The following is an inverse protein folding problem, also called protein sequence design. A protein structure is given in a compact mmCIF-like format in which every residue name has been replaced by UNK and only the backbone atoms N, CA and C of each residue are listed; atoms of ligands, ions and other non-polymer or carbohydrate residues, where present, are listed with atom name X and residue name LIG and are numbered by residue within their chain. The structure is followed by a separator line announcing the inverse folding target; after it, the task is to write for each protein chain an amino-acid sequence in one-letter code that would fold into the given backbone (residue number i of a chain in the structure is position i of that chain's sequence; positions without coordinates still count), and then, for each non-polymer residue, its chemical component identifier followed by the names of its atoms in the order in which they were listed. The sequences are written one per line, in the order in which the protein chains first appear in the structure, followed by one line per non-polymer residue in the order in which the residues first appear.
data_IF_062890173691
#
_entry.id   IF_062890173691
#
_cell.length_a   1.000
_cell.length_b   1.000
_cell.length_c   1.000
_cell.angle_alpha   90.00
_cell.angle_beta   90.00
_cell.angle_gamma   90.00
#
_symmetry.space_group_name_H-M   'P 1'
#
loop_
_entity.id
_entity.type
_entity.pdbx_description
1 polymer ?
#
# COMPACT_ATOMS: atom_id res chain seq x y z
N UNK A 1 -2.01 4.30 11.34
CA UNK A 1 -2.23 3.00 10.80
C UNK A 1 -1.35 3.44 9.74
N UNK A 2 0.06 2.64 9.74
CA UNK A 2 0.61 2.73 8.52
C UNK A 2 0.94 2.13 7.74
N UNK A 3 0.85 2.10 6.57
CA UNK A 3 0.89 0.81 5.31
C UNK A 3 2.67 0.69 4.82
N UNK A 4 2.85 0.00 5.05
CA UNK A 4 4.36 -0.81 3.97
C UNK A 4 4.13 -1.04 2.83
N UNK A 5 4.74 0.27 2.09
CA UNK A 5 4.73 -0.07 0.71
C UNK A 5 6.33 -0.49 0.20
N UNK A 6 6.16 -1.19 -1.18
CA UNK A 6 7.58 -1.71 -1.85
C UNK A 6 7.69 -0.60 -2.79
N UNK A 7 9.06 0.08 -2.96
CA UNK A 7 9.54 0.41 -3.67
C UNK A 7 11.08 0.48 -3.21
N UNK A 8 12.05 -0.68 -2.81
CA UNK A 8 13.10 -0.52 -2.88
C UNK A 8 14.06 -1.65 -3.46
N UNK A 9 15.41 -1.55 -3.72
CA UNK A 9 16.26 -2.53 -4.00
C UNK A 9 16.65 -3.83 -3.35
N UNK A 10 17.07 -3.29 -1.74
CA UNK A 10 17.04 -4.03 -0.70
C UNK A 10 15.49 -4.54 -0.44
N UNK A 11 16.35 -5.70 0.39
CA UNK A 11 15.21 -6.56 1.54
C UNK A 11 14.64 -5.72 2.16
N UNK A 12 13.10 -5.70 2.27
CA UNK A 12 12.36 -4.67 2.70
C UNK A 12 12.20 -4.99 3.99
N UNK A 13 12.24 -6.01 4.81
CA UNK A 13 12.30 -5.97 5.94
C UNK A 13 13.27 -5.06 7.02
N UNK A 14 14.50 -5.18 6.21
CA UNK A 14 15.79 -4.13 7.00
C UNK A 14 15.61 -2.80 6.98
N UNK A 15 14.81 -1.91 6.09
CA UNK A 15 14.17 -0.89 5.89
C UNK A 15 13.14 -0.36 7.10
N UNK A 16 11.94 -1.23 7.59
CA UNK A 16 10.77 -0.88 7.95
C UNK A 16 11.07 0.39 9.75
N UNK A 17 12.78 -0.39 10.20
CA UNK A 17 12.81 0.93 11.76
C UNK A 17 12.85 2.37 11.01
N UNK A 18 13.69 2.53 9.55
CA UNK A 18 13.44 3.98 9.20
C UNK A 18 12.43 4.36 8.84
N UNK A 19 11.21 3.45 8.42
CA UNK A 19 10.11 3.98 8.03
C UNK A 19 8.88 4.37 8.32
N UNK A 20 8.54 3.67 9.88
CA UNK A 20 8.32 3.78 10.71
C UNK A 20 8.65 5.36 11.88
N UNK A 21 7.68 5.96 12.11
CA UNK A 21 7.50 7.46 13.09
C UNK A 21 7.64 6.88 14.12
N UNK A 22 7.55 6.53 15.03
CA UNK A 22 7.57 5.87 16.64
C UNK A 22 6.08 5.81 17.29
N UNK A 23 5.34 6.45 16.36
CA UNK A 23 3.60 7.24 16.35
C UNK A 23 2.72 6.30 15.96
N UNK A 24 3.27 5.23 15.75
CA UNK A 24 1.53 4.20 14.68
C UNK A 24 1.63 2.91 15.80
N UNK A 25 0.26 2.92 16.25
CA UNK A 25 -0.67 1.91 17.43
C UNK A 25 -0.31 0.73 16.16
N UNK A 26 -0.54 0.84 14.62
CA UNK A 26 -0.84 -0.64 14.01
C UNK A 26 -0.31 -0.34 12.22
N UNK A 27 0.49 -0.96 12.45
CA UNK A 27 1.40 -1.51 11.25
C UNK A 27 1.07 -2.50 10.58
N UNK A 28 0.21 -2.83 8.68
CA UNK A 28 -0.58 -3.06 7.96
C UNK A 28 0.85 -3.33 7.21
N UNK A 29 1.53 -4.56 6.90
CA UNK A 29 2.17 -4.80 5.73
C UNK A 29 1.53 -6.35 4.88
N UNK A 30 2.61 -6.58 3.77
CA UNK A 30 2.15 -7.58 3.15
C UNK A 30 3.12 -9.26 3.49
N UNK A 31 2.82 -10.19 2.76
CA UNK A 31 3.57 -11.32 3.30
C UNK A 31 5.13 -11.37 2.74
N UNK A 32 5.40 -10.50 2.34
CA UNK A 32 6.90 -10.35 2.33
C UNK A 32 7.70 -9.74 3.23
N UNK A 33 6.67 -8.70 4.30
CA UNK A 33 7.03 -8.73 5.83
C UNK A 33 7.05 -9.67 6.64
N UNK A 34 6.90 -11.02 6.91
CA UNK A 34 6.36 -12.27 7.17
C UNK A 34 7.97 -12.29 8.39
N UNK A 35 7.65 -12.36 9.75
CA UNK A 35 8.74 -12.20 10.19
C UNK A 35 9.49 -10.93 11.05
N UNK A 36 8.56 -10.04 10.57
CA UNK A 36 9.19 -8.22 10.56
C UNK A 36 8.92 -7.86 12.61
N UNK A 37 7.88 -8.95 12.80
CA UNK A 37 8.00 -8.63 14.48
C UNK A 37 8.93 -9.17 15.56
N UNK A 38 9.58 -10.17 14.71
CA UNK A 38 10.78 -10.81 15.62
C UNK A 38 11.98 -10.31 15.27
N UNK A 39 12.12 -8.99 14.93
CA UNK A 39 13.65 -8.63 14.58
C UNK A 39 13.71 -8.40 16.26
N UNK A 40 14.92 -7.76 16.24
CA UNK A 40 15.82 -6.96 17.53
C UNK A 40 15.34 -5.28 17.13
N UNK A 41 15.24 -5.21 16.09
CA UNK A 41 15.25 -3.82 15.73
C UNK A 41 13.61 -3.06 16.25
N UNK A 42 12.76 -4.31 16.68
CA UNK A 42 11.50 -3.84 16.86
C UNK A 42 10.95 -4.63 18.07
N UNK A 43 11.82 -5.49 18.75
CA UNK A 43 11.49 -5.81 20.45
C UNK A 43 10.95 -5.27 20.98
N UNK A 44 10.68 -3.69 21.34
CA UNK A 44 10.22 -2.76 21.80
C UNK A 44 9.46 -2.03 22.04
N UNK A 45 8.90 -2.27 20.22
CA UNK A 45 7.86 -1.02 20.15
C UNK A 45 6.54 -1.85 20.77
N UNK A 46 5.70 -1.48 21.27
CA UNK A 46 4.18 -1.28 21.25
C UNK A 46 3.56 -0.90 20.02
N UNK A 47 3.59 -1.92 19.30
CA UNK A 47 3.30 -1.98 17.65
C UNK A 47 2.30 -3.13 17.27
N UNK A 48 1.00 -3.00 17.07
CA UNK A 48 0.10 -4.18 16.41
C UNK A 48 0.20 -4.54 14.86
N UNK A 49 1.27 -5.37 14.63
CA UNK A 49 1.33 -5.79 13.33
C UNK A 49 0.28 -6.86 12.41
N UNK A 50 0.20 -6.13 11.80
CA UNK A 50 -0.89 -6.61 11.02
C UNK A 50 -0.82 -7.52 9.45
N UNK A 51 0.57 -8.16 9.07
CA UNK A 51 0.93 -8.81 7.86
C UNK A 51 -0.30 -9.72 7.38
N UNK A 52 -0.16 -9.83 6.33
CA UNK A 52 -1.02 -10.25 5.62
C UNK A 52 -0.54 -11.75 5.09
N UNK A 53 -1.39 -12.75 5.37
CA UNK A 53 -1.26 -13.68 5.28
C UNK A 53 -1.07 -14.66 3.70
N UNK A 54 0.11 -16.03 3.81
CA UNK A 54 -0.07 -16.20 2.41
C UNK A 54 -1.03 -17.44 2.21
N UNK A 55 -1.53 -17.75 1.21
CA UNK A 55 -2.90 -18.16 0.79
C UNK A 55 -2.40 -19.73 0.98
N UNK A 56 -1.23 -19.87 0.87
CA UNK A 56 -0.98 -21.61 1.61
C UNK A 56 -1.13 -21.75 2.67
N UNK A 57 -0.96 -20.80 4.06
CA UNK A 57 -0.87 -21.07 5.68
C UNK A 57 -2.29 -22.07 5.74
N UNK A 58 -3.33 -21.07 5.16
CA UNK A 58 -4.86 -21.50 5.30
C UNK A 58 -5.56 -22.66 4.39
N UNK A 59 -4.94 -23.10 3.64
CA UNK A 59 -5.05 -24.01 2.76
C UNK A 59 -5.17 -25.14 3.49
N UNK A 60 -4.72 -25.61 4.52
CA UNK A 60 -4.94 -27.00 5.08
C UNK A 60 -5.66 -26.56 6.43
N UNK A 61 -6.83 -25.54 6.35
CA UNK A 61 -7.76 -25.54 6.94
C UNK A 61 -9.00 -25.82 6.06
N UNK A 62 -10.13 -26.39 6.67
CA UNK A 62 -11.15 -26.87 6.06
C UNK A 62 -11.74 -25.89 5.34
N UNK A 63 -12.60 -25.88 4.45
CA UNK A 63 -13.01 -24.56 3.60
C UNK A 63 -14.75 -24.33 4.29
N UNK A 64 -15.11 -25.49 4.73
CA UNK A 64 -16.47 -24.87 5.65
C UNK A 64 -16.20 -24.55 6.82
N UNK A 65 -14.67 -25.03 7.32
CA UNK A 65 -14.93 -24.60 9.17
C UNK A 65 -15.27 -22.93 8.92
N UNK A 66 -15.66 -22.36 9.82
CA UNK A 66 -16.16 -20.96 10.36
C UNK A 66 -14.94 -20.06 10.23
N UNK A 67 -13.86 -20.63 11.10
CA UNK A 67 -12.50 -19.85 11.26
C UNK A 67 -11.83 -19.57 9.91
N UNK A 68 -12.01 -20.63 8.59
CA UNK A 68 -11.59 -20.28 7.45
C UNK A 68 -12.53 -19.44 6.71
N UNK A 69 -13.82 -19.00 6.87
CA UNK A 69 -14.75 -18.35 6.32
C UNK A 69 -14.40 -16.57 7.37
N UNK A 70 -13.80 -16.74 8.00
CA UNK A 70 -13.68 -15.34 9.77
C UNK A 70 -12.37 -15.00 8.80
N UNK A 71 -10.86 -15.32 8.90
CA UNK A 71 -9.77 -15.69 8.37
C UNK A 71 -9.78 -14.85 6.53
N UNK A 72 -10.44 -15.14 5.96
CA UNK A 72 -10.81 -14.91 4.90
C UNK A 72 -11.50 -13.69 4.96
N UNK A 73 -12.49 -13.41 5.72
CA UNK A 73 -13.00 -12.24 5.44
C UNK A 73 -11.93 -10.60 6.20
N UNK A 74 -11.40 -11.07 6.67
CA UNK A 74 -9.95 -10.29 7.39
C UNK A 74 -9.25 -10.27 6.59
N UNK A 75 -8.44 -11.00 5.75
CA UNK A 75 -7.44 -10.80 4.41
C UNK A 75 -7.98 -10.05 3.19
N UNK A 76 -9.34 -10.32 3.39
CA UNK A 76 -10.48 -9.51 2.18
C UNK A 76 -10.35 -8.13 2.33
N UNK A 77 -10.54 -7.98 3.45
CA UNK A 77 -10.42 -6.48 4.12
C UNK A 77 -9.16 -5.90 4.16
N UNK A 78 -8.08 -6.50 4.31
CA UNK A 78 -6.79 -5.88 4.28
C UNK A 78 -6.52 -5.40 2.80
N UNK A 79 -6.62 -6.22 1.65
CA UNK A 79 -6.72 -6.76 0.56
C UNK A 79 -7.49 -5.47 -0.11
N UNK A 80 -8.64 -4.85 0.55
CA UNK A 80 -9.21 -3.75 0.03
C UNK A 80 -8.80 -2.44 0.31
N UNK A 81 -8.00 -2.58 1.88
CA UNK A 81 -7.66 -0.79 1.93
C UNK A 81 -5.83 -1.01 0.90
N UNK A 82 -5.31 -2.32 1.03
CA UNK A 82 -4.26 -1.93 0.26
C UNK A 82 -4.55 -1.41 -1.36
N UNK A 83 -5.80 -2.07 -1.96
CA UNK A 83 -6.09 -1.54 -3.43
C UNK A 83 -6.29 -0.18 -3.25
N UNK A 84 -7.22 0.31 -1.88
CA UNK A 84 -7.03 2.14 -2.57
C UNK A 84 -6.18 2.60 -2.22
N UNK A 85 -4.60 1.99 -1.55
CA UNK A 85 -3.53 2.99 -1.14
C UNK A 85 -2.74 2.76 -2.77
N UNK A 86 -2.79 1.38 -3.16
CA UNK A 86 -2.10 0.62 -4.44
C UNK A 86 -2.71 1.62 -5.89
N UNK A 87 -4.12 2.02 -5.69
CA UNK A 87 -4.98 2.82 -6.71
C UNK A 87 -4.04 4.21 -7.45
N UNK A 88 -3.35 4.94 -6.37
CA UNK A 88 -2.54 6.25 -7.18
C UNK A 88 -1.42 5.59 -8.02
N UNK A 89 -1.05 4.76 -7.23
CA UNK A 89 0.16 4.45 -7.86
C UNK A 89 0.13 4.12 -9.16
N UNK A 90 -0.96 2.90 -9.19
CA UNK A 90 -1.29 2.68 -10.70
C UNK A 90 -1.77 3.44 -11.88
N UNK A 91 -2.62 4.32 -11.63
CA UNK A 91 -2.78 5.42 -12.14
C UNK A 91 -1.44 6.55 -12.59
N UNK A 92 -0.35 6.27 -11.36
CA UNK A 92 0.48 7.57 -11.89
C UNK A 92 1.81 6.98 -12.59
N UNK A 93 1.58 5.19 -12.28
CA UNK A 93 2.54 4.28 -13.51
C UNK A 93 2.17 3.91 -14.94
N UNK A 94 0.21 4.00 -14.95
CA UNK A 94 0.08 3.25 -16.07
C UNK A 94 -0.51 4.72 -17.15
N UNK A 95 -1.20 5.64 -16.78
CA UNK A 95 -1.55 6.34 -17.45
C UNK A 95 -0.33 7.09 -17.75
N UNK A 96 0.06 8.05 -16.29
CA UNK A 96 1.16 9.33 -16.43
C UNK A 96 2.30 8.44 -17.31
N UNK A 97 2.85 7.12 -17.13
CA UNK A 97 4.18 6.53 -17.45
C UNK A 97 5.25 6.85 -16.68
N UNK A 98 4.74 6.76 -15.63
CA UNK A 98 5.87 7.14 -14.27
C UNK A 98 6.58 5.96 -13.93
N UNK A 99 7.08 5.48 -14.60
CA UNK A 99 8.19 4.19 -14.67
C UNK A 99 9.45 4.14 -14.07
N UNK A 100 10.04 5.01 -14.82
CA UNK A 100 11.31 5.45 -13.82
C UNK A 100 11.75 6.80 -13.71
N UNK A 101 12.66 7.03 -12.80
CA UNK A 101 13.19 8.41 -12.20
C UNK A 101 13.78 8.99 -13.44
N UNK A 102 14.01 10.33 -13.32
CA UNK A 102 14.98 10.59 -14.63
C UNK A 102 16.11 11.71 -13.58
N UNK A 103 17.19 11.01 -14.71
CA UNK A 103 18.54 11.93 -13.82
C UNK A 103 18.08 13.52 -14.31
N UNK A 104 17.88 14.16 -13.34
CA UNK A 104 17.26 15.86 -12.96
C UNK A 104 17.49 16.50 -11.93
N UNK A 105 17.86 15.44 -11.11
CA UNK A 105 18.04 15.90 -9.49
C UNK A 105 17.10 15.30 -8.65
N UNK A 106 17.39 15.27 -7.43
CA UNK A 106 16.46 14.69 -6.51
C UNK A 106 15.21 16.15 -5.99
N UNK A 107 15.62 17.03 -6.21
CA UNK A 107 14.49 17.95 -5.94
C UNK A 107 13.34 18.18 -7.25
N UNK A 108 13.66 17.73 -8.41
CA UNK A 108 13.23 17.94 -9.72
C UNK A 108 11.90 16.77 -9.42
N UNK A 109 13.08 15.65 -9.17
CA UNK A 109 12.15 14.44 -9.21
C UNK A 109 11.20 14.46 -8.06
N UNK A 110 11.40 14.80 -6.96
CA UNK A 110 10.14 14.79 -6.16
C UNK A 110 8.83 15.61 -6.60
N UNK A 111 9.04 17.07 -7.16
CA UNK A 111 8.42 17.80 -7.57
C UNK A 111 7.42 16.93 -8.54
N UNK A 112 7.94 16.44 -9.35
CA UNK A 112 7.40 16.10 -10.35
C UNK A 112 6.30 14.85 -9.91
N UNK A 113 6.77 14.25 -8.87
CA UNK A 113 5.91 13.14 -7.85
C UNK A 113 4.81 13.73 -7.44
N UNK A 114 5.36 14.82 -6.19
CA UNK A 114 4.16 15.27 -6.03
C UNK A 114 3.24 16.05 -7.16
N UNK A 115 3.55 16.71 -8.10
CA UNK A 115 2.23 17.32 -9.20
C UNK A 115 1.63 15.22 -9.81
N UNK A 116 2.43 14.79 -9.90
CA UNK A 116 1.45 13.52 -10.64
C UNK A 116 0.98 13.24 -9.63
N UNK A 117 1.44 13.10 -8.04
CA UNK A 117 -0.14 12.42 -7.46
C UNK A 117 -1.59 13.79 -7.28
N UNK A 118 -1.19 15.30 -7.41
CA UNK A 118 -2.17 15.49 -7.68
C UNK A 118 -2.86 15.61 -8.35
N UNK A 119 -2.57 15.41 -9.67
CA UNK A 119 -2.94 14.78 -11.19
C UNK A 119 -3.70 13.56 -10.77
N UNK A 120 -3.25 12.72 -10.36
CA UNK A 120 -3.70 11.31 -10.17
C UNK A 120 -5.27 11.09 -8.98
N UNK A 121 -4.86 12.45 -8.03
CA UNK A 121 -6.37 12.62 -7.54
C UNK A 121 -7.38 13.15 -8.14
N UNK A 122 -7.15 14.44 -9.24
CA UNK A 122 -7.97 14.48 -10.29
C UNK A 122 -8.53 13.42 -11.05
N UNK A 123 -7.67 12.73 -11.76
CA UNK A 123 -7.78 11.99 -12.58
C UNK A 123 -8.85 11.22 -11.92
N UNK A 124 -9.00 10.51 -10.40
CA UNK A 124 -9.55 9.75 -9.61
C UNK A 124 -11.14 10.20 -9.64
N UNK A 125 -10.52 11.58 -9.56
CA UNK A 125 -12.60 12.29 -9.07
C UNK A 125 -13.11 12.48 -10.43
N UNK A 126 -12.57 12.31 -11.64
CA UNK A 126 -12.99 12.39 -13.42
C UNK A 126 -13.96 12.41 -13.22
N UNK A 127 -14.74 10.84 -12.70
CA UNK A 127 -16.56 10.45 -12.79
C UNK A 127 -17.07 11.70 -11.94
N UNK A 128 -16.81 12.22 -10.80
CA UNK A 128 -17.83 12.85 -10.16
C UNK A 128 -17.45 14.36 -10.82
N UNK A 129 -16.74 14.84 -11.30
CA UNK A 129 -16.57 16.19 -11.90
C UNK A 129 -17.23 16.00 -13.07
N UNK A 130 -17.18 15.49 -14.12
CA UNK A 130 -17.72 15.28 -15.06
C UNK A 130 -19.18 15.18 -15.05
N UNK A 131 -20.03 14.31 -13.68
CA UNK A 131 -21.30 13.91 -13.70
C UNK A 131 -22.16 15.88 -13.47
N UNK A 132 -20.48 16.48 -12.28
CA UNK A 132 -21.38 17.74 -11.96
C UNK A 132 -21.35 18.85 -12.62
N UNK A 133 -20.24 18.72 -13.35
CA UNK A 133 -19.63 19.53 -14.87
C UNK A 133 -21.08 19.86 -15.88
N UNK A 134 -22.09 19.08 -16.19
CA UNK A 134 -23.10 19.25 -16.97
C UNK A 134 -22.43 18.40 -18.54
N UNK A 135 -23.01 18.30 -19.58
CA UNK A 135 -22.83 18.01 -20.59
C UNK A 135 -21.76 18.95 -21.03
N UNK A 136 -20.44 18.65 -20.96
CA UNK A 136 -19.27 19.45 -22.26
C UNK A 136 -19.74 18.77 -23.27
N UNK A 137 -20.36 18.92 -24.44
CA UNK A 137 -20.03 18.72 -25.61
C UNK A 137 -18.40 19.32 -26.36
N UNK A 138 -17.57 18.33 -26.54
CA UNK A 138 -16.80 18.68 -27.47
C UNK A 138 -17.61 18.97 -29.20
#
# INVERSE_FOLDING_TARGET
MHFLFRCSPNPDITQVDKLLHGNENVVCADAGYTGVEKRPEHAGREVIWQVAARRSTYKKLDKRSALYKAKRKIEKAKAQVRAKVEHPFRVIKRQFGYVKVRFRGLAKNTAQLVTLFALSNLWMARRHLLTTAGKVHL
#
